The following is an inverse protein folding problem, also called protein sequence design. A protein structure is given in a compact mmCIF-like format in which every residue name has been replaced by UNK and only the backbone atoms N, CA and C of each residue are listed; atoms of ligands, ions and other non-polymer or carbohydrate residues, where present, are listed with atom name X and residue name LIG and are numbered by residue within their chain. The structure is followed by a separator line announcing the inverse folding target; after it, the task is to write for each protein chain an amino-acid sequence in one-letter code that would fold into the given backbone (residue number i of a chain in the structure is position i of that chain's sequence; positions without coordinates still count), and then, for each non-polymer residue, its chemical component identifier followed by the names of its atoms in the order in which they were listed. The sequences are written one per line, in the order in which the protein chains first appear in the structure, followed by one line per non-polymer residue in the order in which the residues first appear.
data_IF_688096424486
#
_entry.id   IF_688096424486
#
_cell.length_a   1.000
_cell.length_b   1.000
_cell.length_c   1.000
_cell.angle_alpha   90.00
_cell.angle_beta   90.00
_cell.angle_gamma   90.00
#
_symmetry.space_group_name_H-M   'P 1'
#
loop_
_entity.id
_entity.type
_entity.pdbx_description
1 polymer ?
#
# COMPACT_ATOMS: atom_id res chain seq x y z
N UNK A 1 14.89 -21.63 6.39
CA UNK A 1 14.40 -21.80 4.45
C UNK A 1 15.18 -20.54 4.08
N UNK A 2 16.46 -20.37 3.18
CA UNK A 2 16.89 -19.40 2.50
C UNK A 2 15.80 -19.53 1.17
N UNK A 3 14.46 -18.65 1.12
CA UNK A 3 14.17 -18.21 -0.21
C UNK A 3 15.52 -17.41 -0.92
N UNK A 4 15.78 -17.96 -1.74
CA UNK A 4 16.58 -17.47 -2.84
C UNK A 4 15.76 -16.42 -4.11
N UNK A 5 15.51 -15.32 -3.71
CA UNK A 5 15.34 -14.58 -4.45
C UNK A 5 16.00 -13.83 -5.74
N UNK A 6 15.59 -14.08 -6.88
CA UNK A 6 15.78 -12.88 -7.89
C UNK A 6 16.10 -11.63 -7.90
N UNK A 7 17.33 -11.42 -8.43
CA UNK A 7 17.46 -9.61 -8.32
C UNK A 7 16.60 -8.92 -8.81
N UNK A 8 15.61 -8.83 -9.95
CA UNK A 8 14.46 -9.04 -10.40
C UNK A 8 13.30 -9.11 -9.37
N UNK A 9 13.42 -9.88 -8.56
CA UNK A 9 12.26 -9.92 -7.67
C UNK A 9 12.26 -8.91 -6.34
N UNK A 10 13.50 -8.64 -6.22
CA UNK A 10 14.37 -8.20 -5.12
C UNK A 10 13.69 -6.57 -5.34
N UNK A 11 13.86 -6.16 -7.04
CA UNK A 11 13.96 -4.78 -7.07
C UNK A 11 12.48 -4.46 -7.17
N UNK A 12 11.76 -5.12 -7.57
CA UNK A 12 10.11 -5.29 -7.50
C UNK A 12 9.18 -5.14 -6.50
N UNK A 13 9.44 -5.79 -4.80
CA UNK A 13 9.22 -5.52 -3.31
C UNK A 13 10.23 -4.16 -3.56
N UNK A 14 11.34 -3.63 -4.22
CA UNK A 14 11.56 -2.42 -3.25
C UNK A 14 10.75 -1.55 -4.07
N UNK A 15 11.03 -1.53 -5.40
CA UNK A 15 9.69 -0.95 -5.49
C UNK A 15 8.11 -0.11 -5.49
N UNK A 16 7.79 -1.52 -5.12
CA UNK A 16 6.19 -1.78 -4.35
C UNK A 16 6.44 -0.30 -2.93
N UNK A 17 7.55 -0.44 -2.02
CA UNK A 17 7.47 0.00 -0.88
C UNK A 17 7.49 1.60 -1.08
N UNK A 18 7.92 2.16 -2.77
CA UNK A 18 7.89 3.68 -3.00
C UNK A 18 6.32 3.82 -3.90
N UNK A 19 5.42 2.83 -4.31
CA UNK A 19 4.50 3.25 -5.26
C UNK A 19 3.34 4.27 -4.02
N UNK A 20 3.18 4.11 -3.11
CA UNK A 20 2.60 4.86 -2.42
C UNK A 20 3.01 6.41 -2.45
N UNK A 21 4.53 6.78 -2.56
CA UNK A 21 4.83 7.98 -2.84
C UNK A 21 5.05 8.28 -4.29
N UNK A 22 4.85 7.45 -5.06
CA UNK A 22 4.97 7.86 -6.23
C UNK A 22 3.21 8.08 -7.07
N UNK A 23 2.09 7.31 -6.66
CA UNK A 23 1.15 7.63 -7.26
C UNK A 23 0.08 8.24 -6.09
N UNK A 24 0.09 8.42 -4.70
CA UNK A 24 -0.13 9.08 -4.11
C UNK A 24 0.28 10.33 -3.38
N UNK A 25 1.20 10.24 -2.73
CA UNK A 25 2.05 11.66 -2.28
C UNK A 25 2.26 13.03 -3.38
N UNK A 26 2.58 12.21 -4.55
CA UNK A 26 2.59 13.05 -5.75
C UNK A 26 1.25 13.40 -5.87
N UNK A 27 -0.01 13.23 -6.17
CA UNK A 27 -1.03 13.40 -5.99
C UNK A 27 -1.44 14.09 -5.16
N UNK A 28 -1.37 14.51 -4.15
CA UNK A 28 -2.15 15.13 -3.10
C UNK A 28 -3.29 14.94 -1.95
N UNK A 29 -2.81 13.15 -2.11
CA UNK A 29 -3.13 12.25 -1.55
C UNK A 29 -2.68 11.35 -0.33
N UNK A 30 -2.14 12.59 0.61
CA UNK A 30 -1.56 12.13 2.00
C UNK A 30 -2.31 11.32 3.06
N UNK A 31 -3.20 11.21 3.01
CA UNK A 31 -4.34 10.54 3.88
C UNK A 31 -4.71 9.00 3.23
N UNK A 32 -4.54 9.01 2.40
CA UNK A 32 -4.79 7.60 1.45
C UNK A 32 -3.34 7.01 1.85
N UNK A 33 -1.90 7.00 1.41
CA UNK A 33 -0.74 7.05 1.87
C UNK A 33 -0.57 6.57 3.04
N UNK A 34 -0.97 7.44 3.78
CA UNK A 34 -0.99 6.94 5.16
C UNK A 34 -1.77 5.56 5.57
N UNK A 35 -2.91 5.96 5.42
CA UNK A 35 -3.45 4.68 5.48
C UNK A 35 -3.07 3.03 4.72
N UNK A 36 -2.75 3.26 3.18
CA UNK A 36 -2.28 2.15 2.91
C UNK A 36 -1.09 1.98 3.61
N UNK A 37 0.00 2.69 3.94
CA UNK A 37 1.03 2.53 4.75
C UNK A 37 1.07 1.64 6.16
N UNK A 38 0.12 2.32 6.75
CA UNK A 38 -0.51 1.27 8.15
C UNK A 38 -1.02 0.08 7.83
N UNK A 39 -2.24 -0.05 7.06
CA UNK A 39 -2.29 -1.43 6.32
C UNK A 39 -1.14 -1.91 6.19
N UNK A 40 -0.49 -2.12 6.09
CA UNK A 40 0.78 -2.36 5.13
C UNK A 40 1.45 -3.05 6.01
N UNK A 41 1.63 -2.16 7.05
CA UNK A 41 2.67 -2.39 8.29
C UNK A 41 1.83 -3.42 9.22
N UNK A 42 0.55 -3.79 9.44
CA UNK A 42 -0.70 -4.39 9.89
C UNK A 42 -0.80 -5.71 9.55
N UNK A 43 -0.72 -6.01 8.00
CA UNK A 43 -0.45 -7.10 6.87
C UNK A 43 0.91 -7.56 7.98
N UNK A 44 2.10 -7.18 7.69
CA UNK A 44 3.56 -7.66 8.32
C UNK A 44 3.60 -7.77 9.36
N UNK A 45 2.83 -7.27 10.46
CA UNK A 45 3.18 -7.30 11.61
C UNK A 45 1.81 -8.69 12.01
N UNK A 46 0.91 -8.73 11.22
CA UNK A 46 -0.25 -9.77 11.96
C UNK A 46 -0.96 -9.22 12.48
N UNK A 47 -1.37 -7.80 12.70
CA UNK A 47 -2.28 -6.78 13.67
C UNK A 47 -3.20 -6.50 12.97
N UNK A 48 -4.49 -6.52 13.63
CA UNK A 48 -5.58 -6.19 13.36
C UNK A 48 -5.98 -4.32 12.95
N UNK A 49 -5.66 -3.88 11.41
CA UNK A 49 -6.15 -2.86 11.12
C UNK A 49 -7.25 -1.86 11.58
N UNK A 50 -8.22 -2.32 12.17
CA UNK A 50 -9.20 -2.00 12.48
C UNK A 50 -8.95 -1.40 14.17
N UNK A 51 -8.14 -1.98 14.78
CA UNK A 51 -7.67 -1.66 16.28
C UNK A 51 -6.21 -0.36 15.88
N UNK A 52 -5.33 -0.84 14.89
CA UNK A 52 -4.70 -0.01 14.43
C UNK A 52 -4.94 1.98 14.10
N UNK A 53 -5.93 1.81 13.56
CA UNK A 53 -7.04 3.05 13.48
C UNK A 53 -7.65 4.00 14.63
N UNK A 54 -7.72 2.87 15.62
CA UNK A 54 -8.10 3.51 16.76
C UNK A 54 -7.35 4.48 17.81
N UNK A 55 -7.83 5.86 17.64
CA UNK A 55 -7.27 7.09 18.33
C UNK A 55 -6.26 8.03 17.68
N UNK A 56 -6.17 7.43 16.30
CA UNK A 56 -5.87 8.69 15.29
C UNK A 56 -6.70 9.18 14.40
N UNK A 57 -7.60 9.94 15.36
CA UNK A 57 -8.92 11.02 14.61
C UNK A 57 -9.47 10.77 13.24
N UNK A 58 -9.30 9.79 12.95
CA UNK A 58 -10.46 9.32 12.02
C UNK A 58 -11.40 8.07 12.19
N UNK A 59 -12.07 8.47 11.82
CA UNK A 59 -13.65 7.35 11.86
C UNK A 59 -12.96 5.66 11.07
N UNK A 60 -13.54 4.90 11.38
CA UNK A 60 -13.49 3.46 10.91
C UNK A 60 -13.83 3.62 9.68
N UNK A 61 -14.61 3.79 9.01
CA UNK A 61 -15.39 3.69 7.92
C UNK A 61 -14.11 4.82 7.02
N UNK A 62 -14.15 5.79 7.24
CA UNK A 62 -13.00 7.16 6.68
C UNK A 62 -11.64 6.00 6.40
N UNK A 63 -11.16 6.02 7.36
CA UNK A 63 -9.82 5.19 7.17
C UNK A 63 -10.02 3.91 6.13
N UNK A 64 -11.03 2.72 5.66
CA UNK A 64 -11.40 1.87 5.51
C UNK A 64 -11.38 2.73 3.94
N UNK A 65 -11.90 3.80 3.47
CA UNK A 65 -12.17 4.34 2.66
C UNK A 65 -11.18 4.85 1.65
N UNK A 66 -10.19 5.67 2.62
CA UNK A 66 -8.93 6.47 2.16
C UNK A 66 -7.95 4.50 1.72
N UNK A 67 -7.86 3.36 2.91
CA UNK A 67 -7.03 2.58 2.22
C UNK A 67 -7.57 2.19 0.61
N UNK A 68 -8.97 2.02 0.98
CA UNK A 68 -9.36 1.28 -0.47
C UNK A 68 -9.20 2.31 -1.75
N UNK A 69 -9.08 3.77 -1.72
CA UNK A 69 -9.51 4.86 -2.33
C UNK A 69 -7.70 5.00 -2.92
N UNK A 70 -6.72 4.87 -2.26
CA UNK A 70 -5.17 4.12 -1.79
C UNK A 70 -4.73 3.31 -3.05
N UNK A 71 -5.30 2.44 -2.52
CA UNK A 71 -5.13 0.59 -3.55
C UNK A 71 -5.72 0.82 -4.79
N UNK A 72 -6.87 1.62 -5.15
CA UNK A 72 -7.22 1.64 -6.13
C UNK A 72 -6.74 2.71 -7.41
N UNK A 73 -6.15 3.48 -6.82
CA UNK A 73 -5.11 4.82 -7.68
C UNK A 73 -4.01 3.99 -7.28
N UNK A 74 -3.00 3.21 -6.72
CA UNK A 74 -2.24 2.48 -7.17
C UNK A 74 -1.91 1.73 -8.26
N UNK A 75 -3.26 0.50 -8.50
CA UNK A 75 -3.62 -0.10 -9.53
C UNK A 75 -3.69 0.23 -11.16
N UNK A 76 -4.35 1.27 -10.77
CA UNK A 76 -4.21 2.32 -11.67
C UNK A 76 -3.14 2.76 -12.23
N UNK A 77 -2.09 3.07 -12.04
CA UNK A 77 -1.12 3.43 -12.19
C UNK A 77 -0.13 2.67 -12.30
N UNK A 78 0.04 1.43 -11.89
CA UNK A 78 0.70 0.47 -12.35
C UNK A 78 -0.12 -0.18 -13.62
N UNK A 79 -1.23 0.08 -13.88
CA UNK A 79 -1.90 -0.53 -15.15
C UNK A 79 -1.61 0.29 -15.97
N UNK A 80 -1.48 1.70 -15.75
CA UNK A 80 -1.14 2.97 -16.90
C UNK A 80 0.48 2.65 -17.51
N UNK A 81 1.44 2.40 -16.39
CA UNK A 81 2.60 2.11 -16.28
C UNK A 81 3.31 1.00 -16.94
N UNK A 82 2.38 -0.10 -17.01
CA UNK A 82 2.32 -1.41 -17.85
C UNK A 82 3.09 -1.90 -16.61
N UNK A 83 3.37 -1.94 -15.37
CA UNK A 83 3.61 -2.55 -14.02
C UNK A 83 3.43 -3.78 -14.02
N UNK A 84 4.11 -5.35 -14.17
CA UNK A 84 3.75 -6.19 -13.78
C UNK A 84 3.08 -6.68 -13.06
N UNK A 85 1.92 -7.32 -12.82
CA UNK A 85 1.58 -7.68 -11.59
C UNK A 85 0.61 -9.19 -12.06
N UNK A 86 1.23 -10.23 -11.06
CA UNK A 86 0.73 -11.95 -10.93
C UNK A 86 0.04 -11.68 -10.32
N UNK A 87 -1.26 -11.81 -10.77
CA UNK A 87 -2.40 -12.17 -9.77
C UNK A 87 -2.31 -13.84 -10.14
N UNK A 88 -2.31 -14.73 -9.06
CA UNK A 88 -2.63 -15.72 -9.27
C UNK A 88 -4.39 -16.33 -8.99
#
# INVERSE_FOLDING_TARGET
MRVQLSARQVSRHEAALTWPTIYLVGAGLQGSARMVGLWAACKAYRRPFSKAIEGRGVSRPAAYALRDRGLSIISQGLARDRVPVEID
#
